data_IF_866301325596
#
_entry.id   IF_866301325596
#
_cell.length_a   1.000
_cell.length_b   1.000
_cell.length_c   1.000
_cell.angle_alpha   90.00
_cell.angle_beta   90.00
_cell.angle_gamma   90.00
#
_symmetry.space_group_name_H-M   'P 1'
#
loop_
_entity.id
_entity.type
_entity.pdbx_description
1 polymer ?
#
# COMPACT_ATOMS: atom_id res chain seq x y z
N UNK A 1 -6.78 25.40 2.95
CA UNK A 1 -6.25 24.45 4.42
C UNK A 1 -5.01 25.16 4.93
N UNK A 2 -4.96 25.33 5.62
CA UNK A 2 -3.98 25.59 7.03
C UNK A 2 -2.70 24.87 6.88
N UNK A 3 -1.63 25.44 6.34
CA UNK A 3 -0.64 25.32 6.99
C UNK A 3 -0.34 24.42 8.09
N UNK A 4 0.02 23.45 8.52
CA UNK A 4 0.24 22.92 10.05
C UNK A 4 1.83 23.32 9.96
N UNK A 5 2.50 24.12 10.91
CA UNK A 5 2.96 24.43 11.17
C UNK A 5 4.09 23.34 11.60
N UNK A 6 5.37 22.76 11.26
CA UNK A 6 5.92 22.11 12.36
C UNK A 6 6.42 22.26 14.00
N UNK A 7 6.31 21.60 14.72
CA UNK A 7 6.65 21.87 15.89
C UNK A 7 7.95 22.09 15.71
N UNK A 8 8.39 23.16 16.79
CA UNK A 8 9.99 23.93 16.91
C UNK A 8 10.43 22.10 17.94
N UNK A 9 11.14 21.71 17.25
CA UNK A 9 12.33 20.04 18.05
C UNK A 9 13.14 20.76 18.95
N UNK A 10 12.84 20.06 20.25
CA UNK A 10 13.73 20.20 21.04
C UNK A 10 15.19 19.90 20.84
N UNK A 11 16.02 20.66 21.98
CA UNK A 11 17.39 20.14 21.72
C UNK A 11 17.34 18.73 22.51
N UNK A 12 18.23 17.62 21.69
CA UNK A 12 18.33 16.71 22.41
C UNK A 12 19.81 16.77 23.35
N UNK A 13 19.56 16.34 24.32
CA UNK A 13 20.56 16.42 25.77
C UNK A 13 21.88 15.39 25.71
N UNK A 14 22.90 15.29 24.96
CA UNK A 14 23.58 13.82 24.43
C UNK A 14 24.72 14.00 25.65
N UNK A 15 24.67 13.30 26.60
CA UNK A 15 25.81 12.53 27.54
C UNK A 15 26.80 11.50 27.09
N UNK A 16 28.26 11.84 26.38
CA UNK A 16 28.91 10.86 25.42
C UNK A 16 29.73 10.35 26.84
N UNK A 17 29.76 9.13 26.44
CA UNK A 17 30.78 8.26 27.47
C UNK A 17 32.30 8.94 27.37
N UNK A 18 33.25 8.89 28.39
CA UNK A 18 34.24 9.80 28.85
C UNK A 18 35.63 9.60 27.81
N UNK A 19 36.04 10.47 27.05
CA UNK A 19 36.96 10.61 26.10
C UNK A 19 36.48 10.80 24.61
N UNK A 20 34.81 10.34 24.47
CA UNK A 20 34.34 10.55 23.29
C UNK A 20 34.24 12.16 22.76
N UNK A 21 33.98 13.30 23.69
CA UNK A 21 34.32 14.79 23.48
C UNK A 21 35.89 15.02 22.81
N UNK A 22 36.38 14.60 23.33
CA UNK A 22 37.67 15.01 22.95
C UNK A 22 37.98 14.64 21.37
N UNK A 23 37.91 13.34 21.41
CA UNK A 23 37.60 12.18 19.91
C UNK A 23 36.56 13.26 18.74
N UNK A 24 35.36 13.83 19.15
CA UNK A 24 34.61 14.24 18.28
C UNK A 24 35.39 15.78 18.18
N UNK A 25 35.95 16.40 19.35
CA UNK A 25 36.19 17.97 18.48
C UNK A 25 37.47 17.58 18.00
N UNK A 26 38.48 16.58 17.84
CA UNK A 26 39.31 16.14 16.89
C UNK A 26 38.81 16.56 15.60
N UNK A 27 38.11 15.54 15.11
CA UNK A 27 37.24 15.70 14.12
C UNK A 27 36.23 16.89 13.26
N UNK A 28 35.73 17.45 14.49
CA UNK A 28 35.23 18.43 14.36
C UNK A 28 36.32 19.73 13.25
N UNK A 29 37.51 19.72 13.75
CA UNK A 29 38.34 20.89 13.24
C UNK A 29 37.84 22.37 13.55
N UNK A 30 37.25 22.51 12.37
CA UNK A 30 36.84 24.23 12.25
C UNK A 30 35.30 24.03 12.13
N UNK A 31 34.53 23.03 12.27
CA UNK A 31 33.14 23.10 12.15
C UNK A 31 32.77 23.08 13.90
N UNK A 32 31.07 23.08 13.78
CA UNK A 32 30.79 22.87 15.50
C UNK A 32 30.45 21.20 15.53
N UNK A 33 30.72 21.19 16.86
CA UNK A 33 30.88 19.85 17.63
C UNK A 33 29.19 19.16 16.92
N UNK A 34 28.14 19.90 17.18
CA UNK A 34 26.59 19.65 16.89
C UNK A 34 26.71 19.51 15.64
N UNK A 35 27.51 20.14 14.50
CA UNK A 35 27.22 19.44 13.33
C UNK A 35 27.59 18.32 12.80
N UNK A 36 28.60 18.02 13.45
CA UNK A 36 29.58 16.95 13.36
C UNK A 36 28.62 15.38 14.02
N UNK A 37 28.04 15.78 15.42
CA UNK A 37 27.43 14.69 16.02
C UNK A 37 25.31 15.01 14.76
N UNK A 38 25.28 15.50 14.88
CA UNK A 38 24.21 15.77 13.12
C UNK A 38 24.30 14.91 11.86
N UNK A 39 25.32 15.39 11.54
CA UNK A 39 25.47 14.23 10.48
C UNK A 39 25.99 13.00 10.74
N UNK A 40 26.55 12.60 11.54
CA UNK A 40 27.25 11.32 12.49
C UNK A 40 25.41 10.95 12.65
N UNK A 41 24.53 11.18 12.86
CA UNK A 41 23.18 10.96 13.50
C UNK A 41 22.37 10.59 12.08
N UNK A 42 22.14 11.34 11.76
CA UNK A 42 21.96 11.10 10.16
C UNK A 42 22.54 10.28 9.39
N UNK A 43 23.83 10.08 8.92
CA UNK A 43 24.36 9.18 8.37
C UNK A 43 23.98 7.57 9.33
N UNK A 44 23.89 7.37 10.04
CA UNK A 44 23.66 6.24 11.12
C UNK A 44 22.07 5.82 11.05
N UNK A 45 21.29 6.83 10.67
CA UNK A 45 19.63 6.81 10.52
C UNK A 45 19.28 6.09 9.14
N UNK A 46 20.18 7.52 8.56
CA UNK A 46 20.29 6.40 6.99
C UNK A 46 20.40 5.26 6.62
N UNK A 47 21.74 4.53 7.57
CA UNK A 47 21.76 3.60 7.04
C UNK A 47 21.25 2.06 7.82
N UNK A 48 20.66 2.27 9.38
CA UNK A 48 19.89 1.70 9.86
C UNK A 48 18.33 1.96 9.46
N UNK A 49 17.48 3.20 8.51
CA UNK A 49 16.35 2.88 7.60
C UNK A 49 16.73 2.09 6.28
N UNK A 50 17.75 2.29 5.84
CA UNK A 50 18.17 1.31 4.51
C UNK A 50 18.57 -0.45 4.46
N UNK A 51 18.99 -0.68 5.75
CA UNK A 51 18.90 -2.10 6.25
C UNK A 51 17.52 -2.43 6.99
N UNK A 52 16.98 -1.89 7.52
CA UNK A 52 15.19 -1.95 8.07
C UNK A 52 14.44 -2.02 6.71
N UNK A 53 14.69 -1.39 5.69
CA UNK A 53 13.66 -0.93 4.16
C UNK A 53 13.80 -2.24 3.73
N UNK A 54 14.90 -2.86 3.24
CA UNK A 54 14.90 -4.18 2.71
C UNK A 54 13.69 -5.23 3.00
N UNK A 55 14.16 -5.68 4.35
CA UNK A 55 13.55 -6.77 5.22
C UNK A 55 11.56 -6.53 5.37
N UNK A 56 11.31 -5.09 5.23
CA UNK A 56 10.26 -4.88 5.51
C UNK A 56 9.95 -4.67 4.38
N UNK A 57 10.32 -3.94 3.04
CA UNK A 57 9.77 -3.97 1.75
C UNK A 57 9.53 -5.45 1.40
N UNK A 58 10.64 -7.03 1.56
CA UNK A 58 10.30 -7.95 1.43
C UNK A 58 9.11 -8.75 2.44
N UNK A 59 9.30 -8.11 3.53
CA UNK A 59 7.90 -8.68 4.12
C UNK A 59 6.72 -8.57 3.68
N UNK A 60 6.47 -7.08 3.34
CA UNK A 60 5.01 -6.36 2.75
C UNK A 60 4.74 -7.13 1.28
N UNK A 61 6.10 -7.19 0.43
CA UNK A 61 5.63 -7.92 -0.83
C UNK A 61 5.12 -9.00 -0.85
N UNK A 62 5.51 -10.03 0.33
CA UNK A 62 4.87 -11.48 0.37
C UNK A 62 3.16 -11.18 0.81
N UNK A 63 3.03 -10.14 1.95
CA UNK A 63 1.42 -10.02 2.34
C UNK A 63 0.77 -9.64 1.35
N UNK A 64 1.28 -8.37 0.12
CA UNK A 64 0.71 -7.77 -1.17
C UNK A 64 0.67 -9.08 -2.04
N UNK A 65 1.72 -10.13 -1.83
CA UNK A 65 1.08 -11.26 -2.93
C UNK A 65 0.04 -12.10 -2.76
N UNK A 66 0.24 -12.24 -1.19
CA UNK A 66 -0.94 -13.19 -0.79
C UNK A 66 -2.19 -12.53 -1.04
N UNK A 67 -2.73 -10.63 -0.79
CA UNK A 67 -3.79 -10.46 -1.06
C UNK A 67 -4.00 -10.25 -3.02
N UNK A 68 -2.87 -10.49 -3.81
CA UNK A 68 -3.12 -10.24 -5.29
C UNK A 68 -3.62 -11.82 -5.45
N UNK A 69 -2.76 -12.69 -4.65
CA UNK A 69 -3.78 -13.93 -5.65
C UNK A 69 -5.25 -14.04 -4.86
N UNK A 70 -6.00 -13.55 -3.99
CA UNK A 70 -6.91 -13.74 -3.19
C UNK A 70 -7.71 -12.59 -4.17
N UNK A 71 -7.41 -11.38 -4.86
CA UNK A 71 -8.14 -10.59 -5.62
C UNK A 71 -8.07 -11.53 -6.88
N UNK A 72 -7.23 -12.13 -7.34
CA UNK A 72 -7.41 -13.00 -8.88
C UNK A 72 -8.23 -14.20 -8.47
N UNK A 73 -7.94 -15.18 -7.62
CA UNK A 73 -9.84 -15.89 -7.26
C UNK A 73 -10.71 -15.14 -7.05
N UNK A 74 -11.48 -13.95 -6.32
CA UNK A 74 -12.44 -12.86 -6.53
C UNK A 74 -12.77 -13.07 -7.52
N UNK A 75 -12.07 -12.49 -9.15
CA UNK A 75 -12.06 -11.96 -9.71
C UNK A 75 -12.72 -13.29 -11.10
N UNK A 76 -12.31 -14.23 -10.87
CA UNK A 76 -12.13 -15.80 -11.01
C UNK A 76 -13.68 -15.94 -11.13
N UNK A 77 -13.78 -16.39 -9.86
CA UNK A 77 -15.28 -16.45 -9.20
C UNK A 77 -16.47 -15.56 -9.81
N UNK A 78 -15.65 -14.07 -10.28
CA UNK A 78 -17.09 -13.24 -10.71
C UNK A 78 -17.04 -13.41 -11.88
N UNK A 79 -15.73 -14.08 -12.68
CA UNK A 79 -16.29 -13.84 -14.14
C UNK A 79 -17.33 -15.35 -14.14
N UNK A 80 -17.22 -15.93 -13.98
CA UNK A 80 -18.05 -17.23 -13.23
C UNK A 80 -19.63 -17.09 -13.50
N UNK A 81 -19.81 -16.10 -12.36
CA UNK A 81 -21.18 -15.65 -11.89
C UNK A 81 -21.41 -14.93 -13.10
N UNK A 82 -20.60 -13.53 -13.85
CA UNK A 82 -21.56 -13.36 -15.16
C UNK A 82 -21.44 -14.08 -16.48
N UNK A 83 -20.92 -15.08 -16.23
CA UNK A 83 -21.27 -16.03 -17.26
C UNK A 83 -22.94 -16.96 -16.82
N UNK A 84 -22.88 -16.93 -15.31
CA UNK A 84 -24.23 -17.44 -15.21
C UNK A 84 -25.32 -16.72 -15.63
N UNK A 85 -25.29 -15.18 -14.54
CA UNK A 85 -26.04 -14.66 -15.50
C UNK A 85 -26.17 -14.50 -16.79
N UNK A 86 -25.10 -13.78 -17.66
CA UNK A 86 -25.51 -14.65 -19.29
C UNK A 86 -26.16 -15.41 -19.33
N UNK A 87 -26.21 -16.56 -18.91
CA UNK A 87 -27.18 -18.22 -19.63
C UNK A 87 -28.62 -17.64 -18.78
N UNK A 88 -28.66 -16.88 -17.53
CA UNK A 88 -29.88 -16.77 -17.50
C UNK A 88 -30.59 -15.54 -17.90
N UNK A 89 -29.83 -14.79 -18.16
CA UNK A 89 -30.75 -13.72 -19.61
C UNK A 89 -30.79 -14.17 -20.74
N UNK A 90 -30.48 -15.18 -21.17
CA UNK A 90 -30.49 -16.01 -22.71
C UNK A 90 -31.98 -16.78 -21.77
N UNK A 91 -32.06 -17.19 -21.11
CA UNK A 91 -33.61 -18.32 -21.11
C UNK A 91 -34.64 -17.26 -20.70
N UNK A 92 -33.87 -16.13 -19.80
CA UNK A 92 -35.31 -15.10 -19.59
C UNK A 92 -35.88 -14.52 -20.96
N UNK A 93 -34.92 -14.40 -22.01
CA UNK A 93 -35.08 -13.50 -23.15
C UNK A 93 -35.85 -14.50 -24.37
N UNK A 94 -35.79 -16.40 -23.56
CA UNK A 94 -36.37 -17.07 -24.59
C UNK A 94 -37.53 -17.22 -24.50
N UNK A 95 -38.03 -17.34 -22.74
CA UNK A 95 -39.34 -17.52 -21.91
C UNK A 95 -40.01 -16.72 -21.85
N UNK A 96 -41.29 -16.54 -22.93
CA UNK A 96 -42.22 -15.93 -22.30
C UNK A 96 -43.04 -15.66 -21.15
N UNK A 97 -43.14 -16.88 -20.42
CA UNK A 97 -44.26 -16.99 -19.22
C UNK A 97 -43.48 -16.90 -17.95
N UNK A 98 -42.32 -16.21 -18.33
CA UNK A 98 -41.32 -16.17 -16.75
C UNK A 98 -41.92 -15.01 -15.86
N UNK A 99 -41.83 -15.36 -14.39
CA UNK A 99 -42.52 -14.11 -13.75
C UNK A 99 -41.90 -13.14 -13.77
N UNK A 100 -42.45 -12.10 -13.92
CA UNK A 100 -42.33 -10.33 -14.31
C UNK A 100 -40.83 -9.97 -13.42
N UNK A 101 -40.76 -10.68 -12.21
CA UNK A 101 -39.31 -9.93 -11.41
C UNK A 101 -38.08 -10.28 -11.90
N UNK A 102 -38.04 -11.18 -12.85
CA UNK A 102 -36.59 -12.45 -12.41
C UNK A 102 -35.43 -11.97 -13.35
N UNK A 103 -36.44 -10.51 -14.30
CA UNK A 103 -35.58 -9.87 -15.59
C UNK A 103 -35.12 -8.60 -14.82
N UNK A 104 -35.35 -8.17 -13.69
CA UNK A 104 -35.28 -7.04 -12.98
C UNK A 104 -34.28 -7.75 -11.73
N UNK A 105 -34.47 -8.24 -11.49
CA UNK A 105 -33.92 -9.03 -10.41
C UNK A 105 -32.35 -9.68 -10.98
N UNK A 106 -31.76 -9.93 -11.97
CA UNK A 106 -31.20 -10.58 -13.01
C UNK A 106 -30.58 -9.20 -13.48
N UNK A 107 -30.93 -7.91 -14.10
CA UNK A 107 -30.44 -6.57 -14.05
C UNK A 107 -29.67 -6.37 -13.28
N UNK A 108 -30.29 -6.27 -11.94
CA UNK A 108 -29.77 -5.22 -10.54
C UNK A 108 -28.31 -6.11 -10.10
N UNK A 109 -28.50 -7.67 -9.80
CA UNK A 109 -27.73 -8.52 -10.36
C UNK A 109 -26.50 -8.32 -11.20
N UNK A 110 -26.43 -8.02 -11.95
CA UNK A 110 -25.53 -8.10 -13.13
C UNK A 110 -25.09 -6.32 -12.99
N UNK A 111 -25.87 -5.61 -12.43
CA UNK A 111 -24.88 -3.95 -12.28
C UNK A 111 -23.84 -4.33 -11.05
N UNK A 112 -24.36 -5.21 -9.76
CA UNK A 112 -23.74 -5.25 -8.82
C UNK A 112 -22.46 -5.67 -9.03
N UNK A 113 -22.51 -7.15 -9.87
CA UNK A 113 -21.18 -8.13 -10.55
C UNK A 113 -20.12 -7.09 -11.13
N UNK A 114 -21.05 -6.11 -11.81
CA UNK A 114 -19.90 -5.12 -12.65
C UNK A 114 -19.48 -4.26 -12.00
N UNK A 115 -19.91 -3.59 -10.87
CA UNK A 115 -19.18 -2.64 -9.98
C UNK A 115 -18.05 -3.25 -9.23
N UNK A 116 -18.41 -4.69 -8.83
CA UNK A 116 -17.88 -5.55 -7.92
C UNK A 116 -16.02 -5.81 -8.80
N UNK A 117 -16.74 -6.08 -9.99
CA UNK A 117 -15.51 -5.86 -10.94
C UNK A 117 -14.58 -4.99 -11.68
N UNK A 118 -15.34 -3.91 -11.24
CA UNK A 118 -14.39 -2.75 -11.57
C UNK A 118 -13.86 -1.99 -10.43
N UNK A 119 -14.32 -2.61 -8.74
CA UNK A 119 -13.37 -2.06 -7.93
C UNK A 119 -12.42 -2.98 -7.79
N UNK A 120 -12.59 -4.36 -8.20
CA UNK A 120 -11.53 -5.16 -7.86
C UNK A 120 -9.93 -4.91 -8.59
N UNK A 121 -10.66 -4.66 -10.07
CA UNK A 121 -9.87 -3.84 -11.11
C UNK A 121 -8.67 -2.74 -10.54
N UNK A 122 -9.56 -1.31 -9.97
CA UNK A 122 -8.66 -0.83 -9.44
C UNK A 122 -7.66 -1.05 -8.28
N UNK A 123 -8.35 -2.05 -7.52
CA UNK A 123 -7.26 -2.50 -6.20
C UNK A 123 -6.18 -2.99 -6.65
N UNK A 124 -6.54 -3.98 -7.84
CA UNK A 124 -5.05 -4.83 -8.63
C UNK A 124 -4.43 -3.90 -9.00
N UNK A 125 -4.80 -2.36 -9.82
CA UNK A 125 -4.29 -1.76 -10.47
C UNK A 125 -3.24 -1.26 -9.34
N UNK A 126 -3.66 -0.42 -8.24
CA UNK A 126 -3.38 -0.23 -7.19
C UNK A 126 -1.99 -0.77 -6.49
N UNK A 127 -2.26 -1.78 -6.28
CA UNK A 127 -1.20 -3.46 -5.95
C UNK A 127 -0.30 -3.41 -6.52
N UNK A 128 -0.26 -3.62 -8.29
CA UNK A 128 0.81 -3.66 -8.84
C UNK A 128 1.63 -2.31 -8.86
N UNK A 129 1.05 -0.99 -8.45
CA UNK A 129 1.89 -0.11 -8.96
C UNK A 129 2.61 -0.05 -7.22
N UNK A 130 2.25 -0.59 -6.18
CA UNK A 130 2.46 -0.17 -5.18
C UNK A 130 4.23 -1.65 -5.14
N UNK A 131 3.77 -2.48 -5.83
CA UNK A 131 4.83 -3.76 -5.73
C UNK A 131 5.88 -3.33 -7.05
N UNK A 132 5.63 -2.83 -8.60
CA UNK A 132 6.01 -2.84 -9.33
C UNK A 132 6.62 -1.03 -9.71
N UNK A 133 6.86 -0.34 -8.58
CA UNK A 133 7.58 1.02 -8.49
C UNK A 133 8.55 0.89 -8.54
N UNK A 134 9.53 1.38 -9.63
CA UNK A 134 11.03 1.74 -9.98
C UNK A 134 10.16 3.81 -9.89
#
# INVERSE_FOLDING_TARGET
MASRRAPKEQPIAFRPRPGTRARLAKRAGTRSLSAVVEQAVDAWLGRVVREVDPTLRAALAVELGIIGDRLSDIAHQSAGIGRNCNQLARYCNTYRELPVGISDELAELRAAVNALAAELAAVRQTLDAILGGK
#
